data_IF_450676965202
#
_entry.id   IF_450676965202
#
_cell.length_a   1.000
_cell.length_b   1.000
_cell.length_c   1.000
_cell.angle_alpha   90.00
_cell.angle_beta   90.00
_cell.angle_gamma   90.00
#
_symmetry.space_group_name_H-M   'P 1'
#
loop_
_entity.id
_entity.type
_entity.pdbx_description
1 polymer ?
#
# COMPACT_ATOMS: atom_id res chain seq x y z
N UNK A 1 9.39 -3.15 12.45
CA UNK A 1 8.67 -2.26 11.64
C UNK A 1 7.90 -1.34 12.90
N UNK A 2 7.82 -0.20 12.29
CA UNK A 2 7.49 1.22 13.08
C UNK A 2 6.59 1.82 12.29
N UNK A 3 5.37 2.37 13.26
CA UNK A 3 4.43 2.80 12.16
C UNK A 3 4.21 4.69 12.62
N UNK A 4 4.65 5.95 12.00
CA UNK A 4 4.79 7.09 12.06
C UNK A 4 3.45 7.97 11.47
N UNK A 5 2.85 8.79 12.40
CA UNK A 5 1.52 9.01 11.86
C UNK A 5 1.96 10.15 10.41
N UNK A 6 1.24 10.46 9.77
CA UNK A 6 1.84 11.59 8.65
C UNK A 6 0.83 12.70 9.22
N UNK A 7 1.19 13.53 10.02
CA UNK A 7 0.48 14.30 10.76
C UNK A 7 0.44 15.82 10.14
N UNK A 8 0.93 16.15 8.84
CA UNK A 8 1.03 17.31 8.38
C UNK A 8 -0.22 17.01 6.97
N UNK A 9 -0.67 15.20 6.74
CA UNK A 9 -1.23 15.39 5.66
C UNK A 9 -2.14 14.73 5.78
N UNK A 10 -3.47 15.24 5.43
CA UNK A 10 -4.62 14.68 5.22
C UNK A 10 -4.34 13.24 6.40
N UNK A 11 -4.48 13.03 7.44
CA UNK A 11 -4.40 11.82 8.59
C UNK A 11 -3.85 10.62 7.66
N UNK A 12 -3.11 10.78 6.74
CA UNK A 12 -2.12 9.50 6.31
C UNK A 12 -1.39 9.31 7.64
N UNK A 13 -1.03 7.43 7.34
CA UNK A 13 0.03 6.41 8.12
C UNK A 13 1.06 6.42 7.18
N UNK A 14 2.74 6.34 7.63
CA UNK A 14 3.36 6.00 7.43
C UNK A 14 4.12 5.01 8.04
N UNK A 15 4.09 3.03 7.55
CA UNK A 15 4.33 2.26 8.00
C UNK A 15 6.16 2.68 7.83
N UNK A 16 6.92 2.14 8.26
CA UNK A 16 8.40 1.91 7.92
C UNK A 16 9.11 0.74 8.18
N UNK A 17 9.29 0.09 7.16
CA UNK A 17 10.42 -1.22 7.76
C UNK A 17 11.51 -1.11 7.69
N UNK A 18 12.40 -1.08 9.16
CA UNK A 18 13.79 -1.13 9.44
C UNK A 18 14.31 -2.31 9.24
N UNK A 19 15.45 -1.90 9.13
CA UNK A 19 16.79 -3.08 8.91
C UNK A 19 18.01 -2.53 8.98
N UNK A 20 18.63 -3.42 10.29
CA UNK A 20 19.91 -2.91 11.18
C UNK A 20 20.00 -1.77 11.13
N UNK A 21 18.98 -0.74 11.71
CA UNK A 21 18.59 0.33 12.17
C UNK A 21 18.07 1.41 11.50
N UNK A 22 18.01 1.19 10.11
CA UNK A 22 17.98 2.05 8.77
C UNK A 22 16.00 2.22 8.12
N UNK A 23 15.88 2.79 7.50
CA UNK A 23 14.74 2.28 7.27
C UNK A 23 14.98 1.86 5.90
N UNK A 24 14.49 1.18 5.60
CA UNK A 24 14.73 -0.28 4.35
C UNK A 24 13.28 -0.29 3.00
N UNK A 25 12.04 0.56 3.98
CA UNK A 25 10.95 0.44 3.02
C UNK A 25 9.93 1.02 3.55
N UNK A 26 8.69 1.70 2.95
CA UNK A 26 7.56 1.92 3.67
C UNK A 26 6.39 1.96 2.69
N UNK A 27 5.63 2.47 3.06
CA UNK A 27 4.02 2.42 2.69
C UNK A 27 3.23 3.33 3.47
N UNK A 28 2.48 3.92 2.68
CA UNK A 28 1.63 5.48 3.17
C UNK A 28 0.25 4.75 2.96
N UNK A 29 -0.21 4.39 4.06
CA UNK A 29 -2.34 4.38 4.03
C UNK A 29 -2.87 5.78 4.12
N UNK A 30 -4.05 6.34 3.23
CA UNK A 30 -4.57 7.66 3.51
C UNK A 30 -5.82 7.12 3.61
N UNK A 31 -6.91 7.31 4.68
CA UNK A 31 -7.80 7.10 4.82
C UNK A 31 -8.97 8.22 3.41
N UNK A 32 -9.79 7.90 3.30
CA UNK A 32 -10.87 8.66 2.43
C UNK A 32 -12.34 9.19 2.92
N UNK A 33 -12.64 9.93 2.26
CA UNK A 33 -13.91 10.53 3.21
C UNK A 33 -15.32 9.44 2.55
N UNK A 34 -15.03 8.37 1.22
CA UNK A 34 -15.72 7.18 1.30
C UNK A 34 -15.71 6.17 1.88
N UNK A 35 -15.48 6.10 2.86
CA UNK A 35 -14.82 4.78 3.96
C UNK A 35 -13.72 3.75 3.55
N UNK A 36 -13.36 4.34 2.05
CA UNK A 36 -12.00 3.26 1.71
C UNK A 36 -10.76 4.11 2.19
N UNK A 37 -9.44 3.27 1.66
CA UNK A 37 -8.19 3.77 2.33
C UNK A 37 -7.62 3.63 0.84
N UNK A 38 -6.43 4.66 0.74
CA UNK A 38 -5.65 4.24 0.00
C UNK A 38 -4.37 4.07 0.15
N UNK A 39 -3.97 2.97 -0.70
CA UNK A 39 -2.16 2.32 -0.32
C UNK A 39 -1.21 2.88 -1.78
N UNK A 40 -0.12 3.64 -0.72
CA UNK A 40 0.92 4.30 -1.63
C UNK A 40 2.07 3.41 -1.34
N UNK A 41 2.36 2.77 -2.24
CA UNK A 41 3.62 2.09 -2.22
C UNK A 41 3.41 0.37 -1.85
N UNK A 42 4.32 -0.38 -1.54
CA UNK A 42 5.26 0.00 -1.04
C UNK A 42 6.25 0.11 -1.62
N UNK A 43 7.36 0.95 -1.12
CA UNK A 43 8.47 1.47 -1.65
C UNK A 43 9.52 0.89 -0.64
N UNK A 44 10.50 0.07 -1.40
CA UNK A 44 11.51 -0.89 -0.90
C UNK A 44 13.11 -0.62 -1.63
N UNK A 45 14.13 -0.61 -0.61
CA UNK A 45 15.02 -0.83 -1.07
C UNK A 45 15.70 -1.57 -1.93
N UNK A 46 16.24 -0.84 -3.30
CA UNK A 46 16.38 -2.18 -4.33
C UNK A 46 16.89 -3.26 -4.26
N UNK A 47 17.80 -3.35 -3.00
CA UNK A 47 19.12 -4.27 -2.67
C UNK A 47 17.90 -5.55 -1.80
N UNK A 48 17.02 -5.10 -1.53
CA UNK A 48 15.99 -6.04 -0.40
C UNK A 48 14.60 -6.27 -1.43
N UNK A 49 14.84 -6.34 -2.38
CA UNK A 49 14.15 -6.20 -3.45
C UNK A 49 14.17 -8.35 -2.90
N UNK A 50 12.63 -9.19 -3.16
CA UNK A 50 12.15 -10.08 -2.82
C UNK A 50 12.79 -10.90 -1.64
N UNK A 51 12.75 -9.91 -0.49
CA UNK A 51 13.15 -10.17 0.63
C UNK A 51 11.94 -10.38 1.22
N UNK A 52 10.89 -10.46 1.01
CA UNK A 52 9.17 -10.43 1.28
C UNK A 52 9.13 -8.83 2.06
N UNK A 53 9.61 -7.90 2.38
CA UNK A 53 9.52 -6.28 2.55
C UNK A 53 7.72 -5.88 2.61
N UNK A 54 8.27 -5.76 1.12
CA UNK A 54 7.38 -5.15 0.04
C UNK A 54 5.87 -5.76 0.21
N UNK A 55 6.04 -7.14 0.76
CA UNK A 55 4.61 -8.01 1.54
C UNK A 55 4.16 -7.63 3.04
N UNK A 56 5.21 -7.74 3.59
CA UNK A 56 4.61 -7.42 4.92
C UNK A 56 4.58 -6.06 4.87
N UNK A 57 5.06 -5.05 4.31
CA UNK A 57 4.84 -3.71 4.06
C UNK A 57 3.07 -3.77 4.35
N UNK A 58 2.85 -3.60 3.34
CA UNK A 58 1.20 -4.42 2.79
C UNK A 58 0.18 -5.01 3.65
N UNK A 59 0.56 -6.16 4.39
CA UNK A 59 0.42 -7.05 5.02
C UNK A 59 0.04 -5.89 6.17
N UNK A 60 0.58 -5.00 6.98
CA UNK A 60 0.75 -3.86 7.86
C UNK A 60 -0.30 -2.93 7.59
N UNK A 61 -0.17 -2.59 6.16
CA UNK A 61 -0.84 -1.51 5.15
C UNK A 61 -2.68 -1.94 6.02
N UNK A 62 -2.73 -3.49 5.67
CA UNK A 62 -4.22 -3.69 5.49
C UNK A 62 -4.55 -3.87 6.91
N UNK A 63 -3.62 -4.48 7.95
CA UNK A 63 -4.01 -4.42 9.36
C UNK A 63 -4.63 -2.81 9.98
N UNK A 64 -3.64 -1.89 9.51
CA UNK A 64 -4.17 -1.20 9.67
C UNK A 64 -5.05 -0.28 8.91
N UNK A 65 -5.74 -0.53 8.01
CA UNK A 65 -6.85 0.08 7.62
C UNK A 65 -8.20 -0.45 7.39
N UNK A 66 -7.89 -1.80 8.11
CA UNK A 66 -8.81 -2.43 8.88
C UNK A 66 -9.53 -2.12 10.31
N UNK A 67 -8.07 -1.69 10.87
CA UNK A 67 -8.71 -1.07 12.25
C UNK A 67 -9.36 0.57 11.86
N UNK A 68 -9.30 1.13 10.91
CA UNK A 68 -9.47 2.09 10.46
C UNK A 68 -11.39 2.15 10.26
N UNK A 69 -11.60 0.71 10.09
CA UNK A 69 -12.69 0.30 9.46
C UNK A 69 -13.22 0.76 8.24
N UNK A 70 -12.23 0.66 7.42
CA UNK A 70 -12.20 1.02 5.95
C UNK A 70 -12.77 -0.46 5.30
N UNK A 71 -13.77 -0.08 4.20
CA UNK A 71 -14.27 -1.33 2.73
C UNK A 71 -13.46 -1.83 2.35
N UNK A 72 -12.11 -1.26 1.46
CA UNK A 72 -11.65 -1.30 0.84
C UNK A 72 -10.29 -0.77 0.99
N UNK A 73 -9.22 -1.36 0.34
CA UNK A 73 -7.52 -0.52 0.42
C UNK A 73 -7.81 -0.24 -1.39
N UNK A 74 -7.17 0.50 -1.37
CA UNK A 74 -6.85 0.53 -3.10
C UNK A 74 -5.91 1.03 -3.22
N UNK A 75 -5.18 0.55 -4.45
CA UNK A 75 -3.74 0.52 -4.81
C UNK A 75 -3.58 0.79 -6.29
N UNK A 76 -2.74 1.37 -6.99
CA UNK A 76 -2.60 1.93 -8.07
C UNK A 76 -1.27 1.27 -8.27
N UNK A 77 -1.46 0.30 -9.90
CA UNK A 77 -0.24 -0.70 -9.90
C UNK A 77 0.06 -0.30 -11.39
N UNK A 78 1.54 -0.33 -11.51
CA UNK A 78 1.98 -0.59 -12.72
C UNK A 78 2.07 -1.81 -13.67
N UNK A 79 1.99 -2.07 -14.72
CA UNK A 79 1.68 -3.53 -14.78
C UNK A 79 2.90 -4.53 -14.68
N UNK A 80 4.00 -3.66 -14.56
CA UNK A 80 4.91 -4.60 -14.00
C UNK A 80 4.79 -5.40 -11.94
N UNK A 81 3.67 -4.10 -11.72
CA UNK A 81 3.26 -4.28 -10.35
C UNK A 81 2.63 -5.06 -10.01
N UNK A 82 1.29 -5.03 -11.12
CA UNK A 82 0.19 -5.81 -10.56
C UNK A 82 0.39 -7.34 -10.09
N UNK A 83 1.19 -7.94 -10.59
CA UNK A 83 1.33 -9.65 -10.55
C UNK A 83 1.36 -9.37 -8.72
N UNK A 84 2.12 -8.80 -8.59
CA UNK A 84 2.84 -8.25 -6.79
C UNK A 84 1.61 -8.08 -5.96
N UNK A 85 0.69 -6.98 -6.43
CA UNK A 85 -0.26 -6.53 -5.48
C UNK A 85 -1.62 -7.95 -5.82
N UNK A 86 -1.71 -8.61 -6.45
CA UNK A 86 -2.29 -10.20 -6.74
C UNK A 86 -1.86 -10.95 -5.85
N UNK A 87 -0.75 -11.26 -5.73
CA UNK A 87 -0.32 -11.90 -4.38
C UNK A 87 -0.70 -11.58 -3.03
N UNK A 88 -1.01 -10.17 -3.51
CA UNK A 88 -1.14 -9.83 -1.46
C UNK A 88 -2.83 -9.92 -1.47
N UNK A 89 -3.48 -10.35 -1.89
CA UNK A 89 -5.05 -10.30 -2.43
C UNK A 89 -5.69 -9.36 -2.71
N UNK A 90 -5.29 -8.43 -4.11
CA UNK A 90 -5.78 -7.36 -4.29
C UNK A 90 -6.38 -7.65 -5.85
N UNK A 91 -7.67 -7.04 -6.21
CA UNK A 91 -8.29 -7.82 -7.71
C UNK A 91 -7.98 -6.44 -8.59
N UNK A 92 -7.92 -6.88 -10.13
CA UNK A 92 -7.90 -5.59 -10.68
C UNK A 92 -9.38 -4.76 -10.83
N UNK A 93 -9.82 -3.49 -10.58
CA UNK A 93 -11.13 -3.14 -11.05
C UNK A 93 -10.92 -2.49 -11.69
N UNK A 94 -10.47 -1.74 -12.56
CA UNK A 94 -10.02 -1.08 -13.42
C UNK A 94 -8.34 -0.39 -14.25
N UNK A 95 -8.52 0.29 -15.58
CA UNK A 95 -7.10 0.58 -15.80
C UNK A 95 -7.18 2.12 -16.54
N UNK A 96 -6.64 2.79 -16.24
CA UNK A 96 -6.31 4.10 -16.84
C UNK A 96 -5.36 4.45 -17.39
N UNK A 97 -5.42 5.87 -18.22
CA UNK A 97 -3.97 5.55 -18.69
C UNK A 97 -3.74 7.15 -18.03
N UNK A 98 -2.71 6.96 -17.30
CA UNK A 98 -1.79 8.38 -17.14
C UNK A 98 -0.38 8.85 -18.00
N UNK A 99 0.13 10.15 -17.83
CA UNK A 99 0.58 10.21 -19.05
C UNK A 99 2.07 9.46 -18.90
N UNK A 100 2.26 9.08 -17.54
CA UNK A 100 3.54 7.59 -17.25
C UNK A 100 2.90 6.13 -17.89
N UNK A 101 2.14 6.34 -18.72
CA UNK A 101 1.75 4.85 -18.96
C UNK A 101 0.39 4.25 -18.09
N UNK A 102 -0.27 3.53 -18.58
CA UNK A 102 -1.34 2.63 -18.07
C UNK A 102 -0.79 2.41 -16.65
N UNK A 103 -2.35 2.29 -16.13
CA UNK A 103 -2.21 1.73 -14.05
C UNK A 103 -3.41 1.34 -14.25
N UNK A 104 -3.38 0.25 -13.28
CA UNK A 104 -4.55 -0.62 -12.32
C UNK A 104 -5.10 0.02 -11.65
N UNK A 105 -6.08 0.27 -10.97
CA UNK A 105 -6.85 0.78 -9.98
C UNK A 105 -6.81 -1.09 -9.39
N UNK A 106 -6.59 -1.28 -8.60
CA UNK A 106 -6.62 -2.92 -7.54
C UNK A 106 -7.17 -2.16 -6.23
N UNK A 107 -7.66 -3.48 -5.71
CA UNK A 107 -9.23 -3.48 -4.82
C UNK A 107 -8.74 -4.36 -3.70
N UNK A 108 -8.48 -4.37 -2.16
CA UNK A 108 -8.90 -5.47 -1.73
C UNK A 108 -9.86 -5.28 -0.45
N UNK A 109 -11.01 -6.10 -0.25
CA UNK A 109 -12.57 -5.59 0.53
C UNK A 109 -11.71 -6.53 1.79
N UNK A 110 -11.95 -5.80 2.66
CA UNK A 110 -11.45 -5.63 3.99
C UNK A 110 -12.59 -6.28 4.64
N UNK A 111 -13.64 -5.67 4.21
CA UNK A 111 -15.02 -6.40 5.18
C UNK A 111 -15.54 -7.54 4.33
N UNK A 112 -16.05 -8.54 5.25
CA UNK A 112 -17.03 -9.34 4.63
C UNK A 112 -18.49 -9.09 4.09
#
# INVERSE_FOLDING_TARGET
MMMLPADHIAAGLVIVFEHWGEAAGFVVVVPREDGKADLDGPFVEPDLWRGGIGRKLVDEAVQFAMALEAAELLASASPRAEPFYEKCGFVPMKKIVTTHGPVAVMSRTLID
#
